data_IF_919023711834
#
_entry.id   IF_919023711834
#
_cell.length_a   1.000
_cell.length_b   1.000
_cell.length_c   1.000
_cell.angle_alpha   90.00
_cell.angle_beta   90.00
_cell.angle_gamma   90.00
#
_symmetry.space_group_name_H-M   'P 1'
#
loop_
_entity.id
_entity.type
_entity.pdbx_description
1 polymer ?
#
# COMPACT_ATOMS: atom_id res chain seq x y z
N UNK A 1 -12.76 22.45 -79.92
CA UNK A 1 -11.31 22.48 -80.00
C UNK A 1 -10.71 22.86 -79.14
N UNK A 2 -9.63 22.23 -78.38
CA UNK A 2 -8.39 22.83 -77.98
C UNK A 2 -8.58 23.30 -76.30
N UNK A 3 -8.29 22.49 -75.14
CA UNK A 3 -7.41 22.90 -74.25
C UNK A 3 -7.35 24.28 -73.30
N UNK A 4 -7.07 24.45 -71.86
CA UNK A 4 -6.14 24.27 -71.46
C UNK A 4 -5.67 23.12 -70.57
N UNK A 5 -4.48 23.24 -70.08
CA UNK A 5 -3.40 23.29 -68.57
C UNK A 5 -3.82 22.09 -67.98
N UNK A 6 -2.91 20.77 -68.28
CA UNK A 6 -2.58 19.96 -66.88
C UNK A 6 -1.20 20.59 -66.09
N UNK A 7 -1.40 21.11 -65.21
CA UNK A 7 -0.21 21.22 -64.06
C UNK A 7 0.19 20.28 -63.33
N UNK A 8 1.14 19.07 -63.39
CA UNK A 8 1.73 18.27 -62.94
C UNK A 8 2.79 18.67 -62.06
N UNK A 9 2.03 18.32 -60.52
CA UNK A 9 3.08 18.64 -59.29
C UNK A 9 3.67 17.15 -59.01
N UNK A 10 4.92 17.08 -58.91
CA UNK A 10 6.02 16.01 -58.73
C UNK A 10 6.12 16.09 -56.64
N UNK A 11 5.05 15.47 -56.16
CA UNK A 11 5.47 15.35 -54.79
C UNK A 11 7.16 15.03 -54.65
N UNK A 12 7.85 15.27 -54.32
CA UNK A 12 8.91 14.63 -53.25
C UNK A 12 8.68 14.69 -52.48
N UNK A 13 9.06 12.90 -52.05
CA UNK A 13 9.52 12.25 -50.57
C UNK A 13 10.48 12.29 -50.30
N UNK A 14 10.62 13.47 -49.25
CA UNK A 14 11.90 13.97 -48.42
C UNK A 14 11.74 12.73 -47.28
N UNK A 15 12.51 11.54 -47.46
CA UNK A 15 12.75 10.62 -46.15
C UNK A 15 13.95 11.27 -45.50
N UNK A 16 13.35 12.09 -44.05
CA UNK A 16 14.36 12.45 -43.43
C UNK A 16 14.97 11.27 -42.32
N UNK A 17 16.07 10.93 -42.29
CA UNK A 17 17.01 9.88 -41.65
C UNK A 17 17.16 10.44 -41.19
N UNK A 18 16.68 10.75 -39.80
CA UNK A 18 17.99 11.15 -38.71
C UNK A 18 18.31 10.66 -38.15
N UNK A 19 20.16 10.49 -38.61
CA UNK A 19 21.18 10.13 -37.57
C UNK A 19 21.43 10.51 -36.65
N UNK A 20 21.55 10.07 -35.72
CA UNK A 20 22.10 10.70 -34.16
C UNK A 20 23.48 10.59 -34.24
N UNK A 21 24.25 11.21 -34.59
CA UNK A 21 25.88 10.71 -34.09
C UNK A 21 25.91 10.80 -32.30
N UNK A 22 25.89 10.55 -32.06
CA UNK A 22 26.26 10.20 -31.02
C UNK A 22 27.98 10.36 -30.77
N UNK A 23 28.40 11.52 -30.07
CA UNK A 23 29.90 11.47 -29.99
C UNK A 23 30.22 11.25 -28.59
N UNK A 24 30.63 10.22 -28.58
CA UNK A 24 31.58 9.88 -27.51
C UNK A 24 32.75 10.14 -27.43
N UNK A 25 32.87 11.32 -26.41
CA UNK A 25 34.17 11.91 -25.85
C UNK A 25 34.05 13.43 -25.41
N UNK A 26 33.58 13.21 -24.11
CA UNK A 26 34.28 14.35 -22.83
C UNK A 26 33.41 14.28 -21.56
N UNK A 27 34.21 12.79 -20.45
CA UNK A 27 34.14 12.57 -19.12
C UNK A 27 34.68 13.26 -18.31
N UNK A 28 36.09 14.06 -18.46
CA UNK A 28 37.38 14.32 -18.24
C UNK A 28 36.90 15.72 -17.29
N UNK A 29 37.18 15.43 -15.83
CA UNK A 29 36.48 16.66 -15.48
C UNK A 29 37.86 16.93 -14.66
N UNK A 30 38.70 18.37 -14.46
CA UNK A 30 39.82 19.37 -14.13
C UNK A 30 39.40 19.75 -12.94
N UNK A 31 39.61 19.47 -11.53
CA UNK A 31 39.42 20.28 -10.87
C UNK A 31 40.56 21.26 -10.56
N UNK A 32 39.96 22.58 -10.71
CA UNK A 32 40.51 23.80 -10.38
C UNK A 32 41.21 23.95 -9.59
N UNK A 33 41.31 23.63 -8.33
CA UNK A 33 42.08 24.00 -6.90
C UNK A 33 43.15 22.81 -6.88
N UNK A 34 43.19 21.32 -7.45
CA UNK A 34 43.97 20.38 -7.34
C UNK A 34 44.87 19.68 -8.39
N UNK A 35 44.35 20.61 -9.63
CA UNK A 35 44.90 19.88 -11.01
C UNK A 35 44.66 18.81 -11.36
N UNK A 36 44.03 17.72 -10.36
CA UNK A 36 44.03 16.00 -10.98
C UNK A 36 42.68 16.45 -11.63
N UNK A 37 42.61 14.97 -12.84
CA UNK A 37 42.17 15.20 -13.87
C UNK A 37 41.09 13.58 -13.58
N UNK A 38 40.14 13.72 -13.17
CA UNK A 38 39.23 12.62 -13.32
C UNK A 38 37.81 12.04 -14.30
N UNK A 39 38.60 10.61 -14.58
CA UNK A 39 37.46 9.87 -15.40
C UNK A 39 36.00 9.35 -15.00
N UNK A 40 34.84 9.60 -15.10
CA UNK A 40 33.96 9.62 -14.89
C UNK A 40 33.52 8.08 -14.33
N UNK A 41 33.59 7.21 -15.60
CA UNK A 41 33.67 6.06 -15.81
C UNK A 41 34.47 5.36 -15.18
N UNK A 42 36.03 5.94 -14.58
CA UNK A 42 36.82 5.02 -13.84
C UNK A 42 35.93 5.00 -12.22
N UNK A 43 35.72 5.99 -12.02
CA UNK A 43 35.06 6.12 -10.40
C UNK A 43 33.93 5.24 -10.46
N UNK A 44 33.56 5.06 -11.50
CA UNK A 44 31.84 4.02 -11.48
C UNK A 44 32.48 2.67 -11.89
N UNK A 45 33.60 2.55 -12.17
CA UNK A 45 33.73 1.32 -11.88
C UNK A 45 34.24 0.89 -11.15
N UNK A 46 35.05 1.81 -10.49
CA UNK A 46 35.64 1.40 -8.71
C UNK A 46 34.32 1.04 -7.88
N UNK A 47 33.33 1.71 -8.07
CA UNK A 47 31.68 1.99 -7.40
C UNK A 47 31.27 0.37 -7.62
N UNK A 48 31.70 0.18 -8.61
CA UNK A 48 30.71 -1.71 -9.08
C UNK A 48 31.40 -2.79 -8.54
N UNK A 49 33.26 -2.66 -8.47
CA UNK A 49 34.18 -3.69 -8.01
C UNK A 49 33.80 -3.80 -6.10
N UNK A 50 33.58 -2.90 -5.83
CA UNK A 50 32.99 -2.63 -4.32
C UNK A 50 32.02 -3.30 -3.99
N UNK A 51 31.24 -3.56 -4.78
CA UNK A 51 29.72 -4.15 -4.44
C UNK A 51 29.97 -6.07 -4.94
N UNK A 52 30.77 -6.13 -5.44
CA UNK A 52 31.08 -7.62 -5.64
C UNK A 52 32.07 -7.93 -4.90
N UNK A 53 32.47 -7.65 -3.96
CA UNK A 53 32.87 -8.54 -2.97
C UNK A 53 32.90 -8.24 -1.23
N UNK A 54 31.41 -7.37 -1.67
CA UNK A 54 30.19 -8.14 -0.21
C UNK A 54 29.27 -8.80 -0.53
N UNK A 55 29.29 -9.90 -1.53
CA UNK A 55 28.88 -11.09 -1.36
C UNK A 55 29.51 -12.27 -0.78
N UNK A 56 29.60 -12.18 0.29
CA UNK A 56 30.18 -12.80 1.55
C UNK A 56 29.26 -13.00 2.92
N UNK A 57 28.20 -14.13 2.94
CA UNK A 57 27.66 -14.52 4.19
C UNK A 57 28.39 -14.11 5.15
N UNK A 58 28.13 -12.91 6.16
CA UNK A 58 28.78 -12.27 7.22
C UNK A 58 27.85 -11.88 7.99
N UNK A 59 27.18 -12.44 9.22
CA UNK A 59 26.45 -12.09 10.06
C UNK A 59 27.14 -11.05 11.22
N UNK A 60 27.83 -10.20 10.89
CA UNK A 60 28.28 -9.27 11.55
C UNK A 60 28.21 -7.82 10.82
N UNK A 61 27.23 -6.93 11.60
CA UNK A 61 27.34 -5.89 11.52
C UNK A 61 28.71 -4.62 11.80
N UNK A 62 29.81 -4.65 10.73
CA UNK A 62 30.71 -3.90 11.03
C UNK A 62 30.34 -2.33 11.55
N UNK A 63 29.29 -1.70 11.79
CA UNK A 63 28.67 -0.80 12.35
C UNK A 63 28.74 -0.76 13.77
N UNK A 64 28.39 -2.05 14.34
CA UNK A 64 28.14 -2.16 16.09
C UNK A 64 29.56 -1.69 16.84
N UNK A 65 30.96 -1.63 16.11
CA UNK A 65 32.12 -1.63 16.65
C UNK A 65 32.75 -0.54 16.70
N UNK A 66 31.93 0.58 15.51
CA UNK A 66 32.86 1.91 15.02
C UNK A 66 32.95 2.91 16.27
N UNK A 67 34.29 3.17 16.77
CA UNK A 67 34.90 3.88 17.71
C UNK A 67 35.54 5.43 16.94
N UNK A 68 35.40 5.76 15.37
CA UNK A 68 35.41 6.78 15.11
C UNK A 68 34.50 8.13 15.39
N UNK A 69 34.80 9.64 14.07
CA UNK A 69 34.18 10.14 14.36
C UNK A 69 33.58 10.62 12.75
N UNK A 70 32.18 10.74 13.04
CA UNK A 70 31.76 11.15 11.30
C UNK A 70 31.96 11.76 10.12
N UNK A 71 32.85 12.78 10.40
CA UNK A 71 33.13 14.25 9.80
C UNK A 71 34.93 14.28 10.27
N UNK A 72 35.72 14.31 9.28
CA UNK A 72 36.92 14.47 9.25
C UNK A 72 37.48 15.57 10.27
N UNK A 73 38.18 15.62 10.96
CA UNK A 73 38.83 16.93 11.63
C UNK A 73 39.39 17.71 11.30
N UNK A 74 39.33 18.88 11.68
CA UNK A 74 40.31 20.30 11.66
C UNK A 74 41.83 19.71 11.66
N UNK A 75 42.81 20.58 10.93
CA UNK A 75 44.63 20.24 11.32
C UNK A 75 44.50 20.58 12.61
N UNK A 76 44.88 20.14 14.38
CA UNK A 76 45.56 20.77 15.65
C UNK A 76 44.45 20.60 16.63
N UNK A 77 43.08 19.85 16.43
CA UNK A 77 42.34 19.10 17.42
C UNK A 77 42.60 18.11 17.70
N UNK A 78 42.47 17.92 19.85
CA UNK A 78 43.11 16.22 19.56
C UNK A 78 41.85 15.26 19.84
N UNK A 79 41.96 14.43 19.90
CA UNK A 79 41.31 13.28 19.75
C UNK A 79 40.79 12.94 21.06
N UNK A 80 39.61 12.73 21.37
CA UNK A 80 38.83 12.72 22.54
C UNK A 80 39.20 10.91 23.17
N UNK A 81 39.01 10.96 24.81
CA UNK A 81 39.36 9.26 24.99
C UNK A 81 38.43 8.50 24.52
N UNK A 82 38.59 7.01 24.60
CA UNK A 82 37.70 6.19 24.16
C UNK A 82 36.81 6.15 25.53
N UNK A 83 35.40 6.12 25.09
CA UNK A 83 34.46 5.85 25.89
C UNK A 83 34.55 4.51 26.49
N UNK A 84 35.04 4.49 27.72
CA UNK A 84 34.74 3.36 29.07
C UNK A 84 33.73 2.87 28.45
N UNK A 85 32.99 1.98 28.23
CA UNK A 85 31.64 1.32 28.25
C UNK A 85 31.64 -0.05 29.67
N UNK A 86 31.57 0.93 30.91
CA UNK A 86 31.31 -0.17 31.60
C UNK A 86 30.17 -1.07 31.65
N UNK A 87 30.96 -1.98 31.50
CA UNK A 87 29.89 -3.40 31.55
C UNK A 87 28.84 -3.54 32.97
N UNK A 88 28.07 -2.96 33.45
CA UNK A 88 26.88 -3.07 33.85
C UNK A 88 26.28 -4.24 33.64
N UNK A 89 25.71 -5.22 34.25
CA UNK A 89 25.30 -6.45 34.13
C UNK A 89 24.29 -5.74 33.34
N UNK A 90 24.14 -7.40 32.33
CA UNK A 90 22.76 -7.85 32.11
C UNK A 90 21.75 -7.35 33.23
N UNK A 91 20.31 -6.81 33.27
CA UNK A 91 19.15 -7.19 33.49
C UNK A 91 18.29 -5.88 33.46
N UNK A 92 17.21 -6.25 32.14
CA UNK A 92 16.53 -5.03 32.17
C UNK A 92 16.69 -3.70 31.42
N UNK A 93 16.41 -4.02 30.33
CA UNK A 93 16.45 -3.21 29.11
C UNK A 93 15.85 -4.15 27.86
N UNK A 94 14.56 -3.95 27.86
CA UNK A 94 13.62 -4.38 27.15
C UNK A 94 13.85 -4.25 25.43
N UNK A 95 14.49 -5.53 24.51
CA UNK A 95 14.90 -5.40 23.29
C UNK A 95 13.00 -5.30 22.81
N UNK A 96 12.62 -3.82 22.02
CA UNK A 96 11.63 -3.48 21.56
C UNK A 96 11.99 -3.53 19.97
N UNK A 97 13.12 -3.91 19.56
CA UNK A 97 13.52 -4.28 18.24
C UNK A 97 13.20 -5.33 17.23
N UNK A 98 12.04 -6.27 17.73
CA UNK A 98 11.42 -7.59 16.96
C UNK A 98 10.26 -6.41 16.55
N UNK A 99 10.06 -7.05 15.39
CA UNK A 99 8.99 -6.63 14.25
C UNK A 99 7.61 -7.53 14.88
N UNK A 100 6.42 -6.66 15.09
CA UNK A 100 5.27 -7.75 15.24
C UNK A 100 4.93 -8.65 13.97
N UNK A 101 5.13 -10.23 14.66
CA UNK A 101 4.91 -11.30 13.19
C UNK A 101 3.20 -10.93 12.96
N UNK A 102 3.32 -10.78 11.78
CA UNK A 102 1.93 -11.19 11.13
C UNK A 102 1.48 -12.18 11.62
N UNK A 103 -0.08 -12.41 11.53
CA UNK A 103 -1.02 -13.39 12.20
C UNK A 103 -0.75 -14.47 13.17
N UNK A 104 0.28 -14.06 13.73
CA UNK A 104 0.18 -14.53 15.34
C UNK A 104 -0.10 -14.27 16.68
N UNK A 105 -1.30 -14.94 16.84
CA UNK A 105 -2.02 -14.79 18.02
C UNK A 105 -0.52 -14.55 19.28
N UNK A 106 -0.85 -13.32 19.83
CA UNK A 106 -0.02 -13.12 21.25
C UNK A 106 -0.77 -12.57 22.33
N UNK A 107 -1.23 -12.96 23.84
CA UNK A 107 -1.80 -12.15 25.08
C UNK A 107 -1.28 -10.84 25.00
N UNK A 108 0.21 -11.16 24.88
CA UNK A 108 0.57 -9.75 24.73
C UNK A 108 1.02 -8.56 23.94
N UNK A 109 0.25 -8.91 22.51
CA UNK A 109 0.46 -7.93 21.51
C UNK A 109 -0.79 -7.58 21.25
N UNK A 110 -1.90 -8.97 20.29
CA UNK A 110 -2.62 -9.25 19.85
C UNK A 110 -2.96 -10.84 19.43
N UNK A 111 -4.47 -11.01 20.67
CA UNK A 111 -4.87 -12.36 20.06
C UNK A 111 -6.06 -11.85 19.25
N UNK A 112 -6.49 -11.06 18.68
CA UNK A 112 -7.79 -11.07 18.09
C UNK A 112 -9.29 -10.86 19.03
N UNK A 113 -9.12 -10.86 20.03
CA UNK A 113 -10.14 -11.04 21.15
C UNK A 113 -9.97 -10.11 22.54
N UNK A 114 -8.88 -9.78 23.13
CA UNK A 114 -8.88 -9.26 24.32
C UNK A 114 -8.28 -7.36 23.55
N UNK A 115 -8.78 -6.59 24.25
CA UNK A 115 -8.51 -5.44 24.39
C UNK A 115 -9.05 -4.37 22.95
N UNK A 116 -9.95 -5.11 22.64
CA UNK A 116 -10.69 -4.69 21.19
C UNK A 116 -11.39 -3.34 21.82
N UNK A 117 -11.37 -2.52 22.84
CA UNK A 117 -11.96 -1.59 22.96
C UNK A 117 -11.14 -0.62 22.74
N UNK A 118 -9.39 -0.53 22.27
CA UNK A 118 -8.61 0.35 21.51
C UNK A 118 -9.16 0.74 20.39
N UNK A 119 -9.49 -0.33 19.33
CA UNK A 119 -10.07 -0.11 18.27
C UNK A 119 -11.27 0.98 18.22
N UNK A 120 -12.17 0.20 18.85
CA UNK A 120 -13.60 0.85 18.81
C UNK A 120 -14.46 0.34 20.06
N UNK A 121 -15.81 0.60 20.70
CA UNK A 121 -15.90 0.41 21.90
C UNK A 121 -16.97 -0.54 21.94
N UNK A 122 -17.53 -1.43 20.77
CA UNK A 122 -18.57 -1.96 20.87
C UNK A 122 -20.14 -1.28 20.93
N UNK A 123 -19.92 -0.17 20.14
CA UNK A 123 -20.98 0.89 20.49
C UNK A 123 -22.19 0.39 19.04
N UNK A 124 -23.44 0.73 19.28
CA UNK A 124 -24.54 0.46 18.21
C UNK A 124 -24.31 1.50 17.24
N UNK A 125 -24.04 2.52 17.69
CA UNK A 125 -23.50 4.12 16.91
C UNK A 125 -22.96 3.52 15.56
N UNK A 126 -21.61 2.95 15.64
CA UNK A 126 -21.24 2.50 14.59
C UNK A 126 -21.53 1.72 13.04
N UNK A 127 -23.07 1.09 13.18
CA UNK A 127 -23.35 -0.09 12.45
C UNK A 127 -25.20 0.78 12.52
N UNK A 128 -25.39 1.32 13.26
CA UNK A 128 -26.90 1.66 13.56
C UNK A 128 -27.23 2.94 12.91
N UNK A 129 -28.05 3.08 11.81
CA UNK A 129 -28.58 4.23 11.20
C UNK A 129 -29.76 4.72 12.28
N UNK A 130 -29.33 6.15 12.55
CA UNK A 130 -30.06 7.05 13.88
C UNK A 130 -30.52 8.03 13.31
N UNK A 131 -30.14 8.16 11.71
CA UNK A 131 -30.36 9.48 10.65
C UNK A 131 -31.43 9.18 9.77
N UNK A 132 -31.94 10.28 9.06
CA UNK A 132 -32.86 10.18 7.63
C UNK A 132 -32.01 8.83 6.71
N UNK A 133 -32.78 7.90 6.09
CA UNK A 133 -31.91 7.16 5.00
C UNK A 133 -31.67 8.52 4.00
N UNK A 134 -30.57 7.77 3.44
CA UNK A 134 -30.06 8.29 2.51
C UNK A 134 -30.46 7.93 1.16
N UNK A 135 -31.17 8.85 0.51
CA UNK A 135 -31.50 8.60 -1.13
C UNK A 135 -30.29 8.67 -2.46
N UNK A 136 -30.11 7.29 -3.20
CA UNK A 136 -28.58 7.43 -3.74
C UNK A 136 -29.26 9.02 -4.68
N UNK A 137 -28.14 9.52 -5.17
CA UNK A 137 -28.18 10.60 -6.16
C UNK A 137 -27.36 10.33 -7.92
N UNK A 138 -28.42 9.87 -8.68
CA UNK A 138 -27.55 9.63 -9.91
C UNK A 138 -26.86 10.58 -10.87
N UNK A 139 -26.88 11.71 -10.14
CA UNK A 139 -25.96 13.08 -10.74
C UNK A 139 -24.90 13.11 -10.08
N UNK A 140 -24.55 12.70 -8.93
CA UNK A 140 -23.09 12.78 -7.91
C UNK A 140 -22.51 11.61 -9.06
N UNK A 141 -21.08 11.81 -9.34
CA UNK A 141 -20.34 10.93 -10.59
C UNK A 141 -19.38 10.20 -9.15
N UNK A 142 -19.26 8.88 -9.37
CA UNK A 142 -17.47 8.16 -8.97
C UNK A 142 -17.15 9.04 -8.53
N UNK A 143 -15.97 8.44 -7.87
CA UNK A 143 -15.06 9.43 -7.78
C UNK A 143 -13.75 7.99 -6.81
N UNK A 144 -13.14 7.93 -8.17
CA UNK A 144 -11.86 7.07 -7.48
C UNK A 144 -10.93 8.26 -7.51
N UNK A 145 -10.02 7.96 -6.16
CA UNK A 145 -8.87 8.26 -5.62
C UNK A 145 -7.66 6.99 -5.29
N UNK A 146 -6.38 7.32 -5.34
CA UNK A 146 -5.29 6.24 -5.53
C UNK A 146 -4.12 7.36 -5.23
N UNK A 147 -3.10 6.96 -3.88
CA UNK A 147 -2.46 7.23 -3.34
C UNK A 147 -1.05 6.66 -3.84
N UNK A 148 0.26 7.34 -3.86
CA UNK A 148 1.22 7.16 -4.61
C UNK A 148 2.17 6.91 -3.12
N UNK A 149 2.35 5.38 -3.11
CA UNK A 149 2.57 4.40 -1.70
C UNK A 149 4.44 3.93 -2.27
N UNK A 150 5.26 4.05 -2.01
CA UNK A 150 6.88 4.46 -1.88
C UNK A 150 6.85 2.83 -2.57
N UNK A 151 7.36 2.23 -3.36
CA UNK A 151 7.73 0.66 -3.55
C UNK A 151 8.62 0.02 -2.34
N UNK A 152 8.91 0.68 -1.53
CA UNK A 152 9.91 0.16 -0.61
C UNK A 152 9.04 -0.19 0.75
N UNK A 153 7.61 0.77 0.74
CA UNK A 153 6.63 0.71 1.92
C UNK A 153 6.49 -0.57 2.25
N UNK A 154 6.66 -0.41 3.63
CA UNK A 154 6.45 -1.78 4.58
C UNK A 154 5.48 -1.41 5.50
N UNK A 155 3.96 -1.88 5.82
CA UNK A 155 3.13 -1.84 6.85
C UNK A 155 3.94 -2.27 8.30
N UNK A 156 3.31 -1.22 9.31
CA UNK A 156 4.27 -1.84 10.69
C UNK A 156 2.50 -2.22 11.36
N UNK A 157 2.57 -3.40 11.80
CA UNK A 157 1.92 -4.49 12.65
C UNK A 157 1.70 -3.21 14.25
N UNK A 158 0.38 -3.00 14.48
CA UNK A 158 1.32 -2.37 15.89
C UNK A 158 -0.14 -2.94 17.03
N UNK A 159 0.56 -3.69 18.15
CA UNK A 159 -0.23 -4.09 19.40
C UNK A 159 -1.44 -3.12 19.93
N UNK A 160 -2.22 -4.02 20.78
CA UNK A 160 -3.29 -3.36 21.06
C UNK A 160 -3.14 -2.01 22.15
N UNK A 161 -1.93 -2.31 22.34
CA UNK A 161 -1.68 -1.20 23.92
C UNK A 161 -1.15 0.28 22.90
N UNK A 162 -1.22 0.20 21.61
CA UNK A 162 -1.32 1.51 21.03
C UNK A 162 -2.33 1.84 20.00
N UNK A 163 -2.42 2.91 20.23
CA UNK A 163 -3.57 3.62 18.70
C UNK A 163 -2.93 3.80 17.71
N UNK A 164 -3.50 3.56 16.74
CA UNK A 164 -3.55 3.89 15.18
C UNK A 164 -4.24 4.57 15.11
N UNK A 165 -3.65 6.12 14.67
CA UNK A 165 -4.30 6.59 13.62
C UNK A 165 -3.70 7.02 12.12
N UNK A 166 -5.00 7.66 11.48
CA UNK A 166 -4.58 7.70 9.86
C UNK A 166 -5.02 8.87 9.18
N UNK A 167 -4.97 9.57 8.69
CA UNK A 167 -4.78 10.65 7.97
C UNK A 167 -5.68 11.28 7.26
N UNK A 168 -6.35 9.98 6.40
CA UNK A 168 -7.52 9.99 6.02
C UNK A 168 -8.76 9.39 6.68
N UNK A 169 -10.11 10.10 6.31
CA UNK A 169 -10.95 9.30 6.48
C UNK A 169 -10.96 8.06 6.26
N UNK A 170 -11.05 7.59 5.10
CA UNK A 170 -10.78 6.16 5.03
C UNK A 170 -9.82 6.31 3.97
N UNK A 171 -9.12 5.55 4.76
CA UNK A 171 -7.47 4.88 5.06
C UNK A 171 -7.72 4.12 3.42
N UNK A 172 -6.28 3.63 2.84
CA UNK A 172 -6.24 2.83 2.03
C UNK A 172 -4.91 1.82 1.62
N UNK A 173 -4.24 2.40 2.94
CA UNK A 173 -2.89 2.12 3.30
C UNK A 173 -2.42 2.18 4.34
N UNK A 174 -1.67 1.47 5.49
CA UNK A 174 -1.30 2.23 6.65
C UNK A 174 -0.66 1.16 7.75
N UNK A 175 0.01 1.42 9.02
CA UNK A 175 -0.13 0.58 10.16
C UNK A 175 -1.60 -0.27 10.34
N UNK A 176 -1.22 -1.33 10.49
CA UNK A 176 -2.52 -1.99 11.34
C UNK A 176 -2.30 -2.46 12.32
N UNK A 177 -3.35 -3.72 12.30
CA UNK A 177 -3.40 -4.64 13.64
C UNK A 177 -3.11 -6.20 12.86
N UNK A 178 -1.75 -6.90 13.62
CA UNK A 178 -1.33 -8.24 12.89
C UNK A 178 -2.38 -9.35 13.05
N UNK A 179 -3.45 -9.72 13.61
CA UNK A 179 -4.59 -9.95 13.49
C UNK A 179 -5.43 -9.50 12.55
N UNK A 180 -5.42 -10.25 11.17
CA UNK A 180 -6.68 -9.65 10.46
C UNK A 180 -7.94 -10.69 10.35
N UNK A 181 -9.07 -9.86 10.02
CA UNK A 181 -10.32 -10.63 9.54
C UNK A 181 -10.77 -11.36 8.92
N UNK A 182 -11.11 -13.06 9.04
CA UNK A 182 -11.80 -14.20 8.15
C UNK A 182 -12.44 -13.21 7.10
N UNK A 183 -12.26 -13.32 6.14
CA UNK A 183 -12.94 -12.43 4.70
C UNK A 183 -14.57 -12.75 5.20
N UNK A 184 -15.12 -12.12 5.06
CA UNK A 184 -16.74 -12.06 4.71
C UNK A 184 -17.57 -10.73 4.87
N UNK A 185 -18.75 -11.22 5.82
CA UNK A 185 -19.35 -9.92 5.89
C UNK A 185 -19.59 -9.47 7.46
N UNK A 186 -19.70 -8.57 8.00
CA UNK A 186 -19.32 -8.39 9.76
C UNK A 186 -20.59 -7.25 9.97
N UNK A 187 -21.14 -7.48 11.39
CA UNK A 187 -21.70 -6.20 12.02
C UNK A 187 -21.30 -5.29 11.75
N UNK A 188 -19.53 -4.74 12.40
CA UNK A 188 -19.00 -3.53 12.06
C UNK A 188 -17.69 -4.02 12.09
N UNK A 189 -15.96 -4.20 11.63
CA UNK A 189 -14.74 -4.17 11.75
C UNK A 189 -14.03 -2.58 11.99
N UNK A 190 -13.60 -2.45 12.64
CA UNK A 190 -12.14 -1.15 13.10
C UNK A 190 -11.84 -1.51 11.55
N UNK A 191 -10.97 0.19 11.39
CA UNK A 191 -10.27 0.48 10.16
C UNK A 191 -8.78 -0.53 10.51
N UNK A 192 -8.61 -0.20 11.72
CA UNK A 192 -7.09 -0.86 12.01
C UNK A 192 -6.98 -2.43 11.80
N UNK A 193 -7.82 -3.12 11.72
CA UNK A 193 -8.31 -4.41 11.16
C UNK A 193 -8.49 -4.69 9.70
N UNK A 194 -9.67 -4.44 9.24
CA UNK A 194 -9.80 -4.60 7.60
C UNK A 194 -8.46 -3.71 6.56
N UNK A 195 -7.75 -2.81 6.76
CA UNK A 195 -6.92 -2.44 6.39
C UNK A 195 -5.29 -3.64 6.17
N UNK A 196 -5.31 -4.42 7.23
CA UNK A 196 -4.36 -5.60 7.01
C UNK A 196 -5.32 -6.89 5.86
N UNK A 197 -6.51 -6.94 5.42
CA UNK A 197 -7.00 -7.64 4.18
C UNK A 197 -6.66 -6.73 3.20
N UNK A 198 -6.59 -5.27 3.29
CA UNK A 198 -6.29 -5.03 1.77
C UNK A 198 -4.56 -4.98 1.47
N UNK A 199 -4.03 -5.18 2.74
CA UNK A 199 -2.50 -5.52 2.18
C UNK A 199 -2.04 -7.12 1.30
N UNK A 200 -3.10 -7.94 1.63
CA UNK A 200 -3.34 -9.20 1.35
C UNK A 200 -4.13 -9.31 0.05
N UNK A 201 -4.99 -7.97 -0.21
CA UNK A 201 -5.01 -7.84 -1.94
C UNK A 201 -6.76 -8.01 -1.70
N UNK A 202 -7.11 -7.96 -0.75
CA UNK A 202 -8.74 -7.78 -0.22
C UNK A 202 -9.73 -6.33 -1.08
N UNK A 203 -10.61 -6.46 -1.48
CA UNK A 203 -11.62 -5.65 -1.53
C UNK A 203 -12.50 -4.80 -0.42
N UNK A 204 -12.33 -4.48 0.55
CA UNK A 204 -13.21 -3.47 1.21
C UNK A 204 -14.46 -2.98 0.75
N UNK A 205 -15.53 -3.48 1.02
CA UNK A 205 -16.61 -2.58 0.80
C UNK A 205 -16.89 -2.28 2.29
N UNK A 206 -17.06 -0.65 1.71
CA UNK A 206 -17.57 0.22 2.69
C UNK A 206 -18.83 0.55 2.82
N UNK A 207 -20.08 0.80 3.72
CA UNK A 207 -21.60 1.56 3.56
C UNK A 207 -21.88 2.65 4.65
N UNK A 208 -22.49 3.76 4.49
CA UNK A 208 -23.05 4.50 5.80
C UNK A 208 -24.32 3.60 6.33
N UNK A 209 -23.90 3.43 7.30
CA UNK A 209 -25.43 2.71 8.42
C UNK A 209 -26.45 3.27 7.66
N UNK A 210 -27.03 4.62 7.22
CA UNK A 210 -28.06 5.24 6.60
C UNK A 210 -28.47 4.55 5.33
N UNK A 211 -27.04 4.56 4.64
CA UNK A 211 -27.16 4.25 3.15
C UNK A 211 -28.68 3.80 2.23
N UNK A 212 -29.38 3.74 1.41
CA UNK A 212 -30.01 2.88 0.65
C UNK A 212 -29.90 1.52 0.82
N UNK A 213 -30.75 0.86 1.42
CA UNK A 213 -30.21 -0.76 1.17
C UNK A 213 -30.47 -1.45 0.26
N UNK A 214 -31.01 -1.12 -1.18
CA UNK A 214 -31.22 -1.56 -2.23
C UNK A 214 -29.37 -1.30 -2.61
N UNK A 215 -29.56 -0.13 -2.85
CA UNK A 215 -27.64 0.09 -3.09
C UNK A 215 -26.53 -0.86 -2.48
N UNK A 216 -26.97 -0.79 -1.35
CA UNK A 216 -26.02 -1.46 -0.49
C UNK A 216 -25.86 -2.97 -1.21
N UNK A 217 -27.25 -3.74 -1.13
CA UNK A 217 -27.14 -5.28 -1.75
C UNK A 217 -27.33 -4.98 -3.10
N UNK A 218 -27.39 -4.29 -3.86
CA UNK A 218 -26.48 -4.38 -5.14
C UNK A 218 -25.41 -4.22 -5.42
N UNK A 219 -24.75 -3.27 -4.26
CA UNK A 219 -22.87 -4.03 -4.16
C UNK A 219 -22.69 -5.01 -3.82
N UNK A 220 -23.35 -5.54 -2.44
CA UNK A 220 -22.81 -6.59 -1.97
C UNK A 220 -22.94 -7.77 -3.06
N UNK A 221 -23.41 -7.95 -3.90
CA UNK A 221 -23.97 -9.16 -4.90
C UNK A 221 -22.55 -8.70 -6.00
N UNK A 222 -22.46 -7.58 -6.08
CA UNK A 222 -21.43 -7.55 -7.26
C UNK A 222 -20.00 -8.69 -6.38
N UNK A 223 -19.46 -7.46 -4.98
CA UNK A 223 -18.64 -7.97 -4.80
C UNK A 223 -18.14 -9.35 -4.28
N UNK A 224 -19.70 -10.33 -3.36
CA UNK A 224 -19.40 -11.22 -3.52
C UNK A 224 -19.66 -12.47 -4.19
N UNK A 225 -20.27 -11.63 -5.37
CA UNK A 225 -20.17 -12.27 -6.78
C UNK A 225 -18.57 -12.53 -7.27
N UNK A 226 -17.60 -11.86 -7.55
CA UNK A 226 -16.65 -11.16 -7.85
C UNK A 226 -15.35 -11.95 -7.39
N UNK A 227 -15.16 -11.70 -5.71
CA UNK A 227 -13.90 -12.46 -5.23
C UNK A 227 -14.27 -12.92 -3.36
N UNK A 228 -13.91 -14.06 -3.43
CA UNK A 228 -13.58 -14.55 -1.83
C UNK A 228 -13.18 -13.86 -0.55
N UNK A 229 -11.86 -13.16 -1.23
CA UNK A 229 -11.26 -11.96 -0.35
C UNK A 229 -11.57 -10.20 -0.47
N UNK A 230 -12.90 -10.22 0.39
CA UNK A 230 -13.77 -9.12 0.60
C UNK A 230 -13.96 -9.28 2.12
N UNK A 231 -14.28 -7.94 2.69
CA UNK A 231 -14.45 -7.52 3.75
C UNK A 231 -15.95 -6.78 3.58
N UNK A 232 -16.86 -6.68 3.93
CA UNK A 232 -18.16 -5.95 3.94
C UNK A 232 -19.06 -5.61 5.66
N UNK A 233 -18.49 -4.05 5.79
CA UNK A 233 -19.12 -3.63 7.10
C UNK A 233 -19.42 -2.66 7.00
N UNK A 234 -20.15 -1.40 7.39
CA UNK A 234 -20.93 -0.35 8.00
C UNK A 234 -19.14 0.59 8.19
N UNK A 235 -19.43 1.94 7.63
CA UNK A 235 -18.41 3.04 8.01
C UNK A 235 -19.12 4.33 7.84
N UNK A 236 -18.49 5.57 8.81
CA UNK A 236 -19.07 6.74 8.61
C UNK A 236 -18.70 7.39 7.48
N UNK A 237 -19.16 7.17 6.39
CA UNK A 237 -18.71 8.04 5.23
C UNK A 237 -19.89 9.20 5.00
N UNK A 238 -19.58 10.29 3.60
CA UNK A 238 -20.13 11.28 3.25
C UNK A 238 -21.66 11.00 2.87
N UNK A 239 -22.48 11.61 3.31
CA UNK A 239 -23.77 11.30 2.93
C UNK A 239 -24.24 11.76 1.58
N UNK A 240 -23.17 12.05 0.82
CA UNK A 240 -23.33 12.45 -0.74
C UNK A 240 -23.28 10.87 -1.14
N UNK A 241 -21.67 10.37 -1.25
CA UNK A 241 -21.44 9.36 -1.59
C UNK A 241 -20.72 8.33 -0.39
N UNK A 242 -22.99 7.29 -0.12
CA UNK A 242 -22.39 6.36 1.26
C UNK A 242 -21.86 5.36 1.17
N UNK A 243 -21.33 4.86 -0.47
CA UNK A 243 -20.94 3.70 -0.48
C UNK A 243 -19.28 3.96 -1.20
N UNK A 244 -18.42 2.56 -0.45
CA UNK A 244 -17.26 2.79 -1.16
C UNK A 244 -16.41 1.20 -1.16
N UNK A 245 -15.63 1.42 -1.99
CA UNK A 245 -14.76 0.51 -2.18
C UNK A 245 -13.30 0.73 -1.92
N UNK A 246 -12.42 0.05 -1.29
CA UNK A 246 -11.23 0.16 -0.81
C UNK A 246 -10.17 -1.16 -1.09
N UNK A 247 -9.21 -0.88 -1.52
CA UNK A 247 -8.20 -2.30 -2.20
C UNK A 247 -6.94 -1.30 -1.52
N UNK A 248 -5.68 -2.16 -1.74
CA UNK A 248 -4.72 -1.30 -0.89
C UNK A 248 -4.18 -0.23 -2.12
N UNK A 249 -3.71 1.01 -1.59
CA UNK A 249 -3.70 2.15 -2.57
C UNK A 249 -4.78 3.04 -2.79
N UNK A 250 -5.64 2.49 -3.28
CA UNK A 250 -7.05 3.45 -3.73
C UNK A 250 -8.70 2.67 -3.23
N UNK A 251 -9.69 3.67 -3.60
CA UNK A 251 -10.59 3.99 -2.75
C UNK A 251 -11.69 4.33 -4.11
N UNK A 252 -12.59 4.23 -4.11
CA UNK A 252 -13.59 4.36 -5.04
C UNK A 252 -15.34 4.92 -4.33
N UNK A 253 -15.28 6.06 -4.29
CA UNK A 253 -16.80 6.30 -3.37
C UNK A 253 -17.89 6.71 -4.56
N UNK A 254 -19.18 6.52 -4.03
CA UNK A 254 -20.49 6.78 -4.70
C UNK A 254 -21.62 7.25 -4.09
N UNK A 255 -22.44 7.43 -4.86
CA UNK A 255 -23.83 7.83 -4.46
C UNK A 255 -24.97 6.75 -4.88
N UNK A 256 -24.49 6.10 -6.01
CA UNK A 256 -25.15 4.84 -6.03
C UNK A 256 -23.74 2.88 -6.97
N UNK A 257 -24.86 2.60 -6.99
CA UNK A 257 -23.99 1.67 -7.69
C UNK A 257 -23.94 1.32 -9.19
N UNK A 258 -23.05 1.69 -10.32
CA UNK A 258 -22.32 1.46 -11.27
C UNK A 258 -21.60 0.28 -11.30
N UNK A 259 -22.45 -0.98 -11.64
CA UNK A 259 -22.16 -2.72 -11.41
C UNK A 259 -20.67 -2.49 -12.10
N UNK A 260 -20.74 -2.01 -13.75
CA UNK A 260 -19.97 -1.76 -14.73
C UNK A 260 -18.44 -1.37 -13.89
N UNK A 261 -18.76 -0.24 -13.45
CA UNK A 261 -17.39 0.79 -13.13
C UNK A 261 -16.72 -0.44 -11.74
N UNK A 262 -18.15 -0.70 -10.85
CA UNK A 262 -17.56 -1.36 -9.90
C UNK A 262 -16.45 -2.98 -10.22
N UNK A 263 -16.87 -3.16 -11.45
CA UNK A 263 -16.14 -4.33 -11.48
C UNK A 263 -14.97 -4.41 -11.91
N UNK A 264 -15.09 -3.14 -13.04
CA UNK A 264 -13.65 -3.13 -13.46
C UNK A 264 -12.24 -2.18 -12.46
N UNK A 265 -13.12 -1.48 -11.65
CA UNK A 265 -12.23 -1.35 -10.37
C UNK A 265 -12.04 -2.27 -9.68
N UNK A 266 -12.88 -3.82 -9.07
CA UNK A 266 -12.43 -4.86 -8.62
C UNK A 266 -11.17 -5.72 -9.75
N UNK A 267 -11.63 -5.69 -10.86
CA UNK A 267 -10.36 -6.07 -11.77
C UNK A 267 -9.16 -5.41 -11.85
N UNK A 268 -9.33 -4.36 -11.61
CA UNK A 268 -8.32 -3.14 -11.82
C UNK A 268 -7.06 -2.90 -10.36
N UNK A 269 -7.41 -3.26 -9.64
CA UNK A 269 -7.11 -3.15 -8.02
C UNK A 269 -7.13 -3.45 -7.05
N UNK A 270 -8.16 -4.70 -7.44
CA UNK A 270 -8.07 -5.95 -6.23
C UNK A 270 -6.38 -6.68 -6.46
N UNK A 271 -5.81 -7.91 -5.46
CA UNK A 271 -4.92 -8.31 -5.47
C UNK A 271 -3.46 -7.76 -6.17
N UNK A 272 -3.53 -6.47 -6.28
CA UNK A 272 -2.03 -5.47 -6.13
C UNK A 272 -2.13 -4.90 -5.09
N UNK A 273 -1.28 -5.94 -3.94
CA UNK A 273 -0.65 -5.57 -2.79
C UNK A 273 0.54 -6.13 -2.34
N UNK A 274 0.89 -5.23 -1.42
CA UNK A 274 2.55 -6.12 -1.05
C UNK A 274 2.77 -7.70 -0.66
N UNK A 275 1.22 -7.91 -0.17
CA UNK A 275 1.17 -9.33 0.17
C UNK A 275 0.21 -10.02 -0.46
N UNK A 276 -0.17 -9.75 -1.96
CA UNK A 276 -1.26 -10.82 -2.39
C UNK A 276 -0.97 -11.99 -1.93
N UNK A 277 -0.09 -12.69 -1.83
CA UNK A 277 0.30 -14.64 -1.78
C UNK A 277 -0.39 -14.72 -0.57
N UNK A 278 -0.37 -13.80 0.20
CA UNK A 278 -1.30 -14.02 1.42
C UNK A 278 -3.16 -14.45 1.11
N UNK A 279 -3.70 -15.49 0.91
CA UNK A 279 -4.67 -16.05 0.47
C UNK A 279 -5.56 -16.54 2.04
N UNK A 280 -4.88 -16.75 2.83
CA UNK A 280 -5.25 -17.30 3.93
C UNK A 280 -6.20 -17.06 4.80
N UNK A 281 -7.23 -17.33 5.31
CA UNK A 281 -7.88 -16.35 6.20
C UNK A 281 -7.86 -15.93 7.66
N UNK A 282 -7.49 -14.91 7.97
CA UNK A 282 -7.62 -14.63 9.34
C UNK A 282 -8.37 -14.38 10.14
N UNK A 283 -7.76 -14.37 11.49
CA UNK A 283 -7.96 -15.08 12.46
C UNK A 283 -9.25 -14.38 13.56
N UNK A 284 -9.25 -13.31 13.22
CA UNK A 284 -10.46 -12.44 13.98
C UNK A 284 -11.68 -12.24 13.07
N UNK A 285 -12.85 -12.63 14.03
CA UNK A 285 -14.11 -12.91 13.43
C UNK A 285 -15.15 -12.88 14.49
N UNK A 286 -14.88 -11.54 15.52
CA UNK A 286 -15.25 -10.80 16.06
C UNK A 286 -15.99 -9.86 15.29
N UNK A 287 -17.97 -9.94 15.47
CA UNK A 287 -19.08 -9.22 14.65
C UNK A 287 -19.01 -9.76 13.04
N UNK A 288 -18.41 -11.12 13.42
CA UNK A 288 -18.19 -11.73 11.55
C UNK A 288 -19.93 -12.07 11.84
N UNK A 289 -20.53 -11.97 10.13
CA UNK A 289 -21.85 -12.29 10.37
C UNK A 289 -21.68 -13.68 9.10
N UNK A 290 -20.97 -13.38 8.32
CA UNK A 290 -20.94 -14.49 7.64
C UNK A 290 -19.33 -14.17 6.41
N UNK A 291 -19.22 -15.85 6.79
CA UNK A 291 -17.83 -15.99 6.23
C UNK A 291 -17.81 -15.73 4.52
N UNK A 292 -16.97 -15.03 3.79
CA UNK A 292 -16.87 -15.20 2.10
C UNK A 292 -16.76 -16.76 1.78
N UNK A 293 -17.68 -16.95 0.59
CA UNK A 293 -17.80 -18.50 -0.37
C UNK A 293 -16.55 -18.35 -1.37
N UNK A 294 -16.10 -19.16 -1.41
CA UNK A 294 -14.80 -19.38 -2.55
C UNK A 294 -15.85 -18.84 -3.79
N UNK A 295 -15.07 -18.02 -4.64
CA UNK A 295 -15.65 -17.83 -5.89
C UNK A 295 -15.03 -18.59 -6.75
N UNK A 296 -13.95 -18.38 -7.59
CA UNK A 296 -13.34 -19.00 -8.28
C UNK A 296 -12.44 -20.34 -7.72
N UNK A 297 -11.43 -19.96 -6.98
CA UNK A 297 -10.40 -20.89 -6.09
C UNK A 297 -9.81 -19.99 -4.49
N UNK A 298 -9.38 -20.41 -4.36
CA UNK A 298 -8.72 -19.91 -2.95
C UNK A 298 -7.53 -18.85 -2.76
N UNK A 299 -7.23 -18.57 -3.79
CA UNK A 299 -6.16 -17.65 -4.68
C UNK A 299 -7.00 -16.68 -5.18
N UNK A 300 -8.07 -16.88 -5.52
CA UNK A 300 -9.21 -15.93 -6.62
C UNK A 300 -8.53 -15.25 -8.35
N UNK A 301 -7.59 -16.54 -8.15
CA UNK A 301 -7.17 -16.97 -9.28
C UNK A 301 -7.86 -15.96 -10.47
N UNK A 302 -9.16 -16.25 -10.71
CA UNK A 302 -10.05 -15.39 -11.92
C UNK A 302 -11.43 -14.67 -10.33
N UNK A 303 -10.95 -13.56 -11.00
CA UNK A 303 -11.70 -12.61 -10.14
C UNK A 303 -13.13 -12.34 -11.08
N UNK A 304 -14.55 -11.67 -10.63
CA UNK A 304 -15.72 -11.10 -11.38
C UNK A 304 -16.21 -12.25 -12.41
N UNK A 305 -15.85 -13.74 -12.68
CA UNK A 305 -16.61 -14.46 -13.38
C UNK A 305 -17.76 -14.92 -12.95
N UNK A 306 -18.19 -14.82 -12.10
CA UNK A 306 -19.45 -14.52 -12.05
C UNK A 306 -20.54 -13.60 -12.53
N UNK A 307 -19.88 -12.79 -13.00
CA UNK A 307 -20.57 -11.40 -12.71
C UNK A 307 -20.54 -10.95 -14.61
N UNK A 308 -19.52 -12.17 -15.84
CA UNK A 308 -19.81 -12.03 -17.02
C UNK A 308 -20.86 -11.73 -17.62
#
# INVERSE_FOLDING_TARGET
MALPNKITLFFWKITLVGYVIAYPDKYEFQDIDTNMKFNLLDILNDYTESEKDHRRDSTDDPYENWTGRWMPSRPGEPTPPPKVVSNKGKDEESHHDSRVPMGVKSPDCDDGKTNLTVDWDHSVTSYTCYGQKINPDTEISPELYCDTIPKKYEAIHKCMYESIEYKDDIPTYGSHRPIWPTYGEYTYVPKQRWIHNLEHGAVVMLYHPCANSLEVERLKGVVKGCLRRHIITPYDLDETKPLALVTWGCRLTMSHVNKELVIDFIKEHALHAPENRVYKDGDFDDQLIKKSDIVSDEEDSIICFKQM
#
